data_IF_812401604235
#
_entry.id   IF_812401604235
#
_cell.length_a   1.000
_cell.length_b   1.000
_cell.length_c   1.000
_cell.angle_alpha   90.00
_cell.angle_beta   90.00
_cell.angle_gamma   90.00
#
_symmetry.space_group_name_H-M   'P 1'
#
loop_
_entity.id
_entity.type
_entity.pdbx_description
1 polymer ?
#
# COMPACT_ATOMS: atom_id res chain seq x y z
N UNK A 1 11.04 -0.62 -2.86
CA UNK A 1 11.09 0.96 -2.48
C UNK A 1 10.34 1.45 -3.70
N UNK A 2 10.81 1.73 -5.13
CA UNK A 2 10.51 2.10 -6.39
C UNK A 2 8.79 1.99 -6.74
N UNK A 3 8.00 0.45 -6.43
CA UNK A 3 7.36 -0.23 -6.52
C UNK A 3 6.23 0.46 -5.36
N UNK A 4 6.49 0.54 -4.57
CA UNK A 4 5.70 0.67 -3.61
C UNK A 4 5.81 2.28 -3.34
N UNK A 5 6.01 3.25 -3.95
CA UNK A 5 5.91 4.54 -4.24
C UNK A 5 4.91 4.71 -5.29
N UNK A 6 5.34 3.60 -6.44
CA UNK A 6 3.91 4.08 -7.81
C UNK A 6 3.16 3.19 -6.87
N UNK A 7 2.36 2.88 -6.14
CA UNK A 7 1.66 2.12 -5.87
C UNK A 7 0.93 3.40 -4.67
N UNK A 8 1.59 3.82 -3.75
CA UNK A 8 1.25 5.13 -3.02
C UNK A 8 1.05 6.15 -4.01
N UNK A 9 1.25 7.11 -5.12
CA UNK A 9 1.25 7.98 -5.87
C UNK A 9 0.02 7.21 -6.32
N UNK A 10 -0.11 6.22 -7.05
CA UNK A 10 -1.62 5.49 -7.60
C UNK A 10 -2.84 5.98 -6.91
N UNK A 11 -2.31 5.07 -5.53
CA UNK A 11 -3.47 5.10 -4.39
C UNK A 11 -3.71 7.12 -3.83
N UNK A 12 -3.07 8.10 -4.04
CA UNK A 12 -3.23 9.18 -3.77
C UNK A 12 -3.72 10.17 -5.13
N UNK A 13 -2.68 9.84 -6.16
CA UNK A 13 -4.18 10.17 -7.51
C UNK A 13 -5.82 9.38 -7.57
N UNK A 14 -6.28 8.50 -6.92
CA UNK A 14 -7.37 8.23 -7.39
C UNK A 14 -8.04 8.76 -6.09
N UNK A 15 -7.52 9.16 -4.61
CA UNK A 15 -7.78 9.93 -3.85
C UNK A 15 -7.65 11.55 -4.17
N UNK A 16 -7.69 11.94 -4.67
CA UNK A 16 -7.36 13.74 -4.62
C UNK A 16 -8.42 13.71 -5.90
N UNK A 17 -8.43 12.72 -7.49
CA UNK A 17 -9.46 12.71 -8.11
C UNK A 17 -11.43 12.90 -7.20
N UNK A 18 -11.33 11.74 -6.34
CA UNK A 18 -12.54 11.25 -5.79
C UNK A 18 -13.19 13.09 -4.63
N UNK A 19 -11.90 13.68 -4.51
CA UNK A 19 -12.43 14.63 -3.59
C UNK A 19 -12.89 16.38 -4.85
N UNK A 20 -12.84 15.99 -6.31
CA UNK A 20 -13.15 16.78 -7.17
C UNK A 20 -14.86 17.13 -6.80
N UNK A 21 -15.09 18.31 -7.24
CA UNK A 21 -17.04 18.28 -7.66
C UNK A 21 -17.29 17.01 -8.77
N UNK A 22 -18.28 16.54 -8.37
CA UNK A 22 -19.04 15.16 -8.36
C UNK A 22 -18.56 15.24 -10.25
N UNK A 23 -19.26 16.92 -10.44
CA UNK A 23 -19.23 16.81 -12.07
C UNK A 23 -18.16 16.46 -12.92
N UNK A 24 -17.20 16.95 -12.33
CA UNK A 24 -15.41 16.89 -12.70
C UNK A 24 -14.55 16.04 -12.58
N UNK A 25 -15.20 14.83 -11.81
CA UNK A 25 -14.52 13.34 -11.63
C UNK A 25 -14.15 12.56 -12.99
N UNK A 26 -12.96 12.09 -13.39
CA UNK A 26 -13.27 11.31 -14.27
C UNK A 26 -12.92 9.51 -13.23
N UNK A 27 -14.33 9.29 -13.31
CA UNK A 27 -14.84 7.55 -13.21
C UNK A 27 -13.11 6.68 -13.58
N UNK A 28 -13.11 6.64 -14.87
CA UNK A 28 -12.37 5.87 -15.47
C UNK A 28 -10.69 6.31 -15.49
N UNK A 29 -10.57 7.50 -14.70
CA UNK A 29 -9.11 7.64 -14.26
C UNK A 29 -9.05 7.05 -12.92
N UNK A 30 -9.90 7.36 -11.79
CA UNK A 30 -10.03 6.64 -10.57
C UNK A 30 -10.06 4.62 -10.63
N UNK A 31 -10.98 4.67 -11.78
CA UNK A 31 -10.64 3.02 -12.02
C UNK A 31 -9.24 2.69 -12.43
N UNK A 32 -8.47 3.35 -13.71
CA UNK A 32 -7.63 3.44 -13.93
C UNK A 32 -5.90 2.76 -12.86
N UNK A 33 -6.25 4.29 -11.74
CA UNK A 33 -5.02 4.18 -10.87
C UNK A 33 -5.27 3.00 -9.33
N UNK A 34 -6.97 2.86 -8.74
CA UNK A 34 -7.02 1.41 -8.67
C UNK A 34 -6.18 0.50 -8.81
N UNK A 35 -6.49 -0.15 -10.60
CA UNK A 35 -6.08 -1.09 -11.23
C UNK A 35 -4.33 -1.10 -10.93
N UNK A 36 -3.69 -0.24 -11.09
CA UNK A 36 -2.46 0.23 -10.54
C UNK A 36 -1.83 -0.38 -9.20
N UNK A 37 -2.64 -0.15 -8.52
CA UNK A 37 -2.71 -0.07 -6.84
C UNK A 37 -2.99 -1.62 -6.90
N UNK A 38 -3.81 -2.20 -7.32
CA UNK A 38 -4.65 -3.78 -7.11
C UNK A 38 -3.32 -4.27 -7.90
N UNK A 39 -2.43 -4.21 -9.05
CA UNK A 39 -1.31 -5.01 -9.99
C UNK A 39 -0.33 -4.99 -9.24
N UNK A 40 -0.20 -3.95 -8.49
CA UNK A 40 0.99 -3.58 -8.13
C UNK A 40 1.64 -4.64 -6.69
N UNK A 41 0.14 -4.17 -5.66
CA UNK A 41 -0.20 -5.49 -4.25
C UNK A 41 0.15 -6.42 -4.84
N UNK A 42 -0.09 -7.27 -6.02
CA UNK A 42 -0.05 -8.70 -6.49
C UNK A 42 1.03 -8.64 -6.68
N UNK A 43 2.11 -7.80 -7.49
CA UNK A 43 3.05 -8.04 -7.77
C UNK A 43 4.42 -7.94 -6.27
N UNK A 44 4.15 -7.05 -5.51
CA UNK A 44 4.45 -7.26 -4.18
C UNK A 44 4.04 -8.35 -3.49
N UNK A 45 3.19 -8.65 -3.50
CA UNK A 45 3.07 -10.38 -2.82
C UNK A 45 3.70 -11.07 -3.58
N UNK A 46 3.63 -11.55 -4.64
CA UNK A 46 4.83 -12.47 -5.32
C UNK A 46 5.83 -12.29 -4.90
N UNK A 47 6.34 -10.90 -5.13
CA UNK A 47 7.79 -10.82 -5.03
C UNK A 47 8.18 -11.44 -3.67
N UNK A 48 7.53 -10.71 -2.74
CA UNK A 48 7.88 -11.24 -1.06
C UNK A 48 7.81 -12.84 -1.25
N UNK A 49 6.97 -13.62 -1.50
CA UNK A 49 7.04 -15.01 -1.49
C UNK A 49 6.46 -15.34 0.23
N UNK A 50 7.40 -16.00 0.40
CA UNK A 50 7.01 -16.51 1.82
C UNK A 50 8.95 -16.40 2.84
N UNK A 51 9.61 -14.93 2.14
CA UNK A 51 10.37 -13.84 2.68
C UNK A 51 9.94 -13.93 3.88
N UNK A 52 10.82 -13.47 4.92
CA UNK A 52 10.49 -12.71 6.48
C UNK A 52 10.52 -11.60 5.80
N UNK A 53 11.33 -10.69 4.53
CA UNK A 53 11.26 -9.26 4.09
C UNK A 53 11.73 -9.01 2.97
N UNK A 54 11.31 -7.72 2.67
CA UNK A 54 11.32 -7.79 0.81
C UNK A 54 12.56 -8.15 0.35
N UNK A 55 13.99 -8.35 0.98
CA UNK A 55 14.77 -7.83 0.14
C UNK A 55 15.73 -9.28 0.98
N UNK A 56 16.05 -10.51 1.19
CA UNK A 56 16.59 -11.41 1.48
C UNK A 56 15.98 -11.81 2.71
N UNK A 57 17.16 -11.68 4.05
CA UNK A 57 16.86 -11.76 5.20
C UNK A 57 16.55 -10.43 6.04
N UNK A 58 16.66 -9.64 5.76
CA UNK A 58 17.39 -8.83 6.82
C UNK A 58 15.78 -7.54 6.36
N UNK A 59 15.70 -6.60 7.39
CA UNK A 59 14.76 -5.28 7.15
C UNK A 59 15.68 -4.27 6.19
N UNK A 60 15.00 -3.60 5.71
CA UNK A 60 15.72 -2.91 4.33
C UNK A 60 14.88 -1.66 4.17
N UNK A 61 15.25 -0.57 3.17
CA UNK A 61 14.34 0.15 2.79
C UNK A 61 12.93 0.02 1.95
N UNK A 62 13.03 -1.56 1.42
CA UNK A 62 12.43 -2.02 0.74
C UNK A 62 11.13 -1.79 1.50
N UNK A 63 11.05 -3.03 2.53
CA UNK A 63 10.61 -3.02 3.65
C UNK A 63 9.77 -1.79 4.53
N UNK A 64 10.80 -0.38 4.22
CA UNK A 64 10.14 0.51 4.57
C UNK A 64 9.36 1.27 3.76
N UNK A 65 9.57 1.07 2.36
CA UNK A 65 8.06 1.24 1.78
C UNK A 65 7.40 1.03 1.32
N UNK A 66 7.16 -0.61 1.54
CA UNK A 66 6.14 -1.49 1.46
C UNK A 66 4.63 -1.13 2.86
N UNK A 67 5.61 -1.25 3.90
CA UNK A 67 5.26 -0.58 5.18
C UNK A 67 4.37 0.74 5.17
N UNK A 68 4.54 1.62 4.46
CA UNK A 68 4.03 2.61 4.48
C UNK A 68 2.83 2.81 3.32
N UNK A 69 3.38 2.34 2.18
CA UNK A 69 2.13 1.66 1.11
C UNK A 69 0.71 1.23 1.82
N UNK A 70 1.39 0.25 2.62
CA UNK A 70 0.14 -0.84 2.93
C UNK A 70 -0.51 -0.06 4.15
N UNK A 71 0.21 1.06 5.37
CA UNK A 71 -0.19 2.02 6.03
C UNK A 71 -1.46 2.74 5.42
N UNK A 72 -0.59 3.27 4.39
CA UNK A 72 -1.68 4.54 3.56
C UNK A 72 -2.73 4.16 3.35
N UNK A 73 -2.66 2.96 2.40
CA UNK A 73 -4.48 2.44 1.77
C UNK A 73 -5.03 1.95 2.66
N UNK A 74 -4.31 1.16 4.19
CA UNK A 74 -4.95 0.89 5.34
C UNK A 74 -5.76 2.30 6.08
N UNK A 75 -5.37 3.14 5.96
CA UNK A 75 -6.14 5.27 6.57
C UNK A 75 -7.05 5.28 5.59
N UNK A 76 -6.73 5.37 4.22
CA UNK A 76 -7.19 6.15 3.27
C UNK A 76 -8.36 5.89 2.40
N UNK A 77 -8.01 4.16 2.23
CA UNK A 77 -9.04 2.99 1.35
C UNK A 77 -9.15 2.42 2.34
N UNK A 78 -10.72 1.83 3.27
CA UNK A 78 -10.91 1.10 4.06
C UNK A 78 -11.25 -0.32 3.76
N UNK A 79 -11.84 0.42 2.41
CA UNK A 79 -12.68 -0.17 1.10
C UNK A 79 -11.83 -1.31 0.86
N UNK A 80 -10.34 -1.28 0.48
CA UNK A 80 -9.47 -1.99 -0.06
C UNK A 80 -8.84 -3.04 0.79
N UNK A 81 -9.61 -3.86 1.05
CA UNK A 81 -9.76 -5.53 1.41
C UNK A 81 -8.17 -6.11 1.39
N UNK A 82 -7.08 -5.47 1.48
CA UNK A 82 -5.16 -6.10 0.83
C UNK A 82 -5.29 -7.10 1.52
N UNK A 83 -5.06 -6.45 3.14
CA UNK A 83 -4.70 -8.11 4.02
C UNK A 83 -5.67 -9.13 3.72
N UNK A 84 -6.67 -9.34 3.53
CA UNK A 84 -7.63 -10.48 3.05
C UNK A 84 -6.88 -11.42 1.49
N UNK A 85 -6.84 -9.88 0.28
CA UNK A 85 -6.27 -10.68 -0.78
C UNK A 85 -4.99 -11.32 -0.86
N UNK A 86 -4.07 -10.50 -0.10
CA UNK A 86 -2.36 -11.13 0.13
C UNK A 86 -2.05 -11.13 1.85
N UNK A 87 -2.34 -12.30 2.17
CA UNK A 87 -1.86 -12.84 3.80
C UNK A 87 -0.27 -12.59 3.83
N UNK A 88 0.49 -13.07 2.77
CA UNK A 88 1.56 -12.55 3.45
C UNK A 88 2.34 -11.40 3.45
N UNK A 89 1.64 -10.22 2.91
CA UNK A 89 1.63 -8.99 2.85
C UNK A 89 1.07 -8.34 4.22
N UNK A 90 0.25 -8.96 4.48
CA UNK A 90 -0.57 -8.55 6.04
C UNK A 90 0.46 -9.34 7.39
N UNK A 91 0.84 -10.57 6.90
CA UNK A 91 2.29 -10.82 8.22
C UNK A 91 3.06 -10.23 7.90
N UNK A 92 3.61 -9.41 6.97
CA UNK A 92 5.14 -8.84 6.74
C UNK A 92 4.33 -7.43 7.33
N UNK A 93 3.06 -6.83 7.29
CA UNK A 93 2.80 -5.20 7.86
C UNK A 93 2.51 -5.31 9.15
N UNK A 94 2.33 -6.77 9.92
CA UNK A 94 1.92 -6.88 11.09
C UNK A 94 3.16 -6.95 12.23
N UNK A 95 4.36 -7.53 11.01
CA UNK A 95 5.67 -7.45 11.84
C UNK A 95 6.59 -6.30 11.92
N UNK A 96 6.25 -5.34 10.88
CA UNK A 96 6.71 -3.99 10.59
C UNK A 96 5.64 -3.25 11.59
N UNK A 97 4.67 -3.66 12.03
CA UNK A 97 3.89 -2.59 13.06
C UNK A 97 4.48 -2.74 14.62
N UNK A 98 5.54 -4.31 15.00
CA UNK A 98 5.76 -4.32 16.01
C UNK A 98 7.20 -3.33 16.62
N UNK A 99 7.38 -2.71 15.26
CA UNK A 99 8.62 -1.91 15.87
C UNK A 99 7.77 -0.65 15.99
N UNK A 100 8.80 0.00 16.90
CA UNK A 100 8.29 1.59 17.13
C UNK A 100 8.33 2.86 16.49
N UNK A 101 9.54 2.59 15.36
CA UNK A 101 9.50 3.52 14.21
C UNK A 101 8.22 3.03 13.31
N UNK A 102 7.59 2.27 13.19
CA UNK A 102 6.30 2.00 12.55
C UNK A 102 5.04 2.39 13.42
N UNK A 103 5.12 1.90 14.77
CA UNK A 103 4.02 2.03 15.69
C UNK A 103 3.55 3.43 16.10
N UNK A 104 5.18 4.27 16.64
CA UNK A 104 4.68 5.68 16.67
C UNK A 104 4.60 6.70 15.67
N UNK A 105 4.80 6.54 14.23
CA UNK A 105 4.10 6.94 13.11
C UNK A 105 2.72 6.81 12.56
N UNK A 106 1.80 5.78 12.93
CA UNK A 106 0.68 5.78 12.61
C UNK A 106 0.17 6.73 12.35
N UNK A 107 -0.76 7.31 10.83
CA UNK A 107 -1.01 8.23 10.63
C UNK A 107 -2.34 8.55 11.65
N UNK A 108 -2.73 9.41 11.94
CA UNK A 108 -4.03 10.17 13.06
C UNK A 108 -5.01 11.21 11.99
N UNK A 109 -6.41 10.78 12.34
CA UNK A 109 -6.92 12.48 11.35
C UNK A 109 -6.16 13.52 12.03
#
# INVERSE_FOLDING_TARGET
EALADGVCDAAINALLEGKRPIGEQSQEWIARQQGKVSRGLAFMANELGDKPFCVGTHFSMADIGVGTALGYLSFRFPNINWQESHPNLDKLYAKLMQRPTFADTVPHD
#
